data_IF_632618756265
#
_entry.id   IF_632618756265
#
_cell.length_a   1.000
_cell.length_b   1.000
_cell.length_c   1.000
_cell.angle_alpha   90.00
_cell.angle_beta   90.00
_cell.angle_gamma   90.00
#
_symmetry.space_group_name_H-M   'P 1'
#
loop_
_entity.id
_entity.type
_entity.pdbx_description
1 polymer ?
#
# COMPACT_ATOMS: atom_id res chain seq x y z
N UNK A 1 14.97 -8.07 8.92
CA UNK A 1 16.28 -7.51 9.99
C UNK A 1 15.84 -5.79 9.71
N UNK A 2 15.90 -5.05 11.19
CA UNK A 2 15.72 -3.65 11.23
C UNK A 2 17.09 -2.95 10.76
N UNK A 3 16.97 -1.91 10.39
CA UNK A 3 18.12 -0.86 9.73
C UNK A 3 17.90 0.96 10.41
N UNK A 4 19.25 0.64 10.46
CA UNK A 4 19.10 2.15 11.81
C UNK A 4 18.91 3.29 10.47
N UNK A 5 17.48 4.49 10.93
CA UNK A 5 17.16 5.46 10.70
C UNK A 5 17.70 6.96 10.96
N UNK A 6 18.44 7.74 10.51
CA UNK A 6 18.77 8.95 11.34
C UNK A 6 17.96 9.69 11.20
N UNK A 7 17.54 10.89 11.75
CA UNK A 7 16.22 11.71 11.58
C UNK A 7 16.82 13.07 11.86
N UNK A 8 16.79 13.90 10.92
CA UNK A 8 17.07 15.52 11.71
C UNK A 8 15.62 16.17 12.55
N UNK A 9 15.27 16.17 13.36
CA UNK A 9 13.97 17.02 13.58
C UNK A 9 14.08 17.87 14.99
N UNK A 10 13.35 18.50 15.15
CA UNK A 10 13.25 19.98 16.05
C UNK A 10 13.54 19.54 17.67
N UNK A 11 14.58 20.01 18.19
CA UNK A 11 14.75 19.50 19.30
C UNK A 11 13.79 19.60 20.47
N UNK A 12 12.70 20.51 20.09
CA UNK A 12 11.75 20.80 21.42
C UNK A 12 11.11 19.38 21.46
N UNK A 13 10.71 18.86 20.00
CA UNK A 13 9.90 17.36 19.99
C UNK A 13 10.30 16.37 20.38
N UNK A 14 11.31 16.23 20.79
CA UNK A 14 12.33 15.17 21.37
C UNK A 14 11.67 14.58 22.52
N UNK A 15 11.42 15.35 23.20
CA UNK A 15 10.89 15.44 24.83
C UNK A 15 9.36 15.11 24.49
N UNK A 16 8.88 15.66 23.89
CA UNK A 16 7.25 15.50 23.56
C UNK A 16 6.94 13.84 22.81
N UNK A 17 7.78 13.95 22.02
CA UNK A 17 7.91 12.60 21.60
C UNK A 17 7.71 11.32 22.16
N UNK A 18 8.45 11.70 23.19
CA UNK A 18 9.08 10.67 24.15
C UNK A 18 8.27 10.40 24.91
N UNK A 19 7.22 11.30 25.86
CA UNK A 19 6.59 11.32 26.62
C UNK A 19 4.90 10.84 26.25
N UNK A 20 5.00 11.11 24.57
CA UNK A 20 3.92 10.69 23.65
C UNK A 20 3.89 8.54 23.63
N UNK A 21 5.00 8.75 23.26
CA UNK A 21 5.40 7.10 22.84
C UNK A 21 5.30 6.42 24.51
N UNK A 22 6.12 7.10 25.45
CA UNK A 22 5.75 6.20 26.97
C UNK A 22 4.45 5.99 27.19
N UNK A 23 3.63 6.99 27.36
CA UNK A 23 1.82 7.25 27.15
C UNK A 23 1.27 6.48 26.87
N UNK A 24 1.73 5.67 25.29
CA UNK A 24 1.02 4.68 24.76
C UNK A 24 1.78 3.69 24.64
N UNK A 25 2.53 3.14 25.68
CA UNK A 25 3.11 2.00 25.91
C UNK A 25 4.58 1.33 24.72
N UNK A 26 4.67 2.39 23.81
CA UNK A 26 5.79 2.38 22.58
C UNK A 26 7.10 3.14 22.60
N UNK A 27 8.50 2.64 21.88
CA UNK A 27 9.37 3.81 21.66
C UNK A 27 8.65 4.49 20.80
N UNK A 28 9.74 5.60 20.78
CA UNK A 28 9.80 6.68 19.66
C UNK A 28 10.13 5.67 18.22
N UNK A 29 10.93 5.24 18.31
CA UNK A 29 11.08 4.34 17.19
C UNK A 29 10.07 4.00 16.25
N UNK A 30 9.39 3.13 17.02
CA UNK A 30 7.91 2.39 16.72
C UNK A 30 6.93 3.26 16.42
N UNK A 31 6.73 4.41 17.00
CA UNK A 31 6.00 5.32 17.03
C UNK A 31 6.29 5.73 15.04
N UNK A 32 7.08 6.01 15.08
CA UNK A 32 7.87 6.29 13.79
C UNK A 32 8.30 5.40 12.66
N UNK A 33 7.88 3.92 12.98
CA UNK A 33 7.96 3.07 12.06
C UNK A 33 6.08 2.94 11.32
N UNK A 34 5.78 2.98 12.96
CA UNK A 34 3.98 2.72 12.04
C UNK A 34 3.44 3.83 11.51
N UNK A 35 3.67 5.02 11.73
CA UNK A 35 3.52 6.66 11.01
C UNK A 35 3.71 6.45 9.58
N UNK A 36 5.43 6.16 9.27
CA UNK A 36 5.70 5.35 8.08
C UNK A 36 5.14 4.80 7.14
N UNK A 37 4.88 3.61 7.78
CA UNK A 37 4.35 2.44 6.98
C UNK A 37 2.56 2.51 7.13
N UNK A 38 2.00 3.62 7.55
CA UNK A 38 0.56 3.92 7.17
C UNK A 38 0.42 5.30 6.21
N UNK A 39 2.04 5.82 6.69
CA UNK A 39 1.81 6.79 5.24
C UNK A 39 2.13 5.87 3.74
N UNK A 40 2.75 5.20 3.72
CA UNK A 40 3.28 4.37 2.85
C UNK A 40 2.75 3.69 2.36
N UNK A 41 1.66 2.84 2.64
CA UNK A 41 0.56 1.88 2.77
C UNK A 41 -0.68 2.36 1.77
N UNK A 42 -0.72 4.16 2.07
CA UNK A 42 -1.70 4.43 1.78
C UNK A 42 -1.39 5.07 0.16
N UNK A 43 0.26 5.27 0.31
CA UNK A 43 0.64 6.23 -1.15
C UNK A 43 0.88 4.86 -2.09
N UNK A 44 1.08 3.56 -1.75
CA UNK A 44 1.25 2.59 -2.84
C UNK A 44 -0.15 2.42 -3.46
N UNK A 45 0.32 2.46 -4.94
CA UNK A 45 -0.88 2.42 -5.64
C UNK A 45 -1.66 1.15 -5.59
N UNK A 46 -3.05 0.56 -5.62
CA UNK A 46 -3.69 -0.21 -5.56
C UNK A 46 -3.69 -1.20 -7.11
N UNK A 47 -3.83 -2.27 -7.04
CA UNK A 47 -3.55 -3.03 -7.65
C UNK A 47 -4.15 -2.64 -9.19
N UNK A 48 -5.55 -2.28 -8.96
CA UNK A 48 -6.65 -1.24 -10.18
C UNK A 48 -5.27 -0.05 -11.02
N UNK A 49 -4.84 0.48 -9.97
CA UNK A 49 -4.19 1.85 -10.32
C UNK A 49 -2.42 1.28 -11.19
N UNK A 50 -1.99 0.25 -10.49
CA UNK A 50 -1.07 -0.47 -11.28
C UNK A 50 -0.80 -1.35 -12.21
N UNK A 51 -2.65 -1.90 -12.82
CA UNK A 51 -3.10 -2.90 -13.74
C UNK A 51 -3.03 -1.89 -15.08
N UNK A 52 -1.78 -1.99 -15.86
CA UNK A 52 -1.97 -1.31 -17.23
C UNK A 52 -2.34 -2.15 -18.50
N UNK A 53 -3.01 -3.63 -17.87
CA UNK A 53 -3.24 -4.75 -18.93
C UNK A 53 -4.36 -4.09 -19.32
N UNK A 54 -4.57 -4.55 -20.54
CA UNK A 54 -6.19 -4.60 -21.17
C UNK A 54 -6.70 -6.20 -20.97
N UNK A 55 -8.03 -6.54 -20.59
CA UNK A 55 -8.64 -7.62 -20.91
C UNK A 55 -8.61 -8.01 -22.17
N UNK A 56 -8.46 -8.76 -22.53
CA UNK A 56 -7.96 -9.56 -24.28
C UNK A 56 -8.81 -11.09 -23.81
N UNK A 57 -10.10 -10.91 -24.35
CA UNK A 57 -10.31 -12.53 -24.42
C UNK A 57 -9.66 -13.47 -25.22
N UNK A 58 -8.97 -14.59 -24.75
CA UNK A 58 -8.42 -15.66 -25.51
C UNK A 58 -9.39 -16.93 -26.09
N UNK A 59 -9.51 -16.12 -27.44
CA UNK A 59 -10.70 -16.26 -28.51
C UNK A 59 -9.72 -17.72 -28.97
N UNK A 60 -10.81 -18.69 -28.01
CA UNK A 60 -9.99 -20.19 -28.52
C UNK A 60 -11.47 -20.34 -29.37
N UNK A 61 -11.04 -21.00 -30.80
CA UNK A 61 -11.99 -21.44 -31.25
C UNK A 61 -12.78 -22.82 -30.78
N UNK A 62 -13.99 -22.49 -30.17
CA UNK A 62 -14.91 -23.10 -29.45
C UNK A 62 -16.50 -22.61 -29.44
N UNK A 63 -16.84 -23.66 -29.94
CA UNK A 63 -18.45 -23.22 -30.22
C UNK A 63 -18.95 -22.38 -28.80
N UNK A 64 -18.87 -22.84 -27.84
CA UNK A 64 -19.08 -22.01 -26.46
C UNK A 64 -19.08 -20.49 -26.47
N UNK A 65 -17.41 -20.01 -27.43
CA UNK A 65 -16.90 -18.98 -26.68
C UNK A 65 -17.81 -18.23 -27.90
N UNK A 66 -18.38 -18.86 -29.36
CA UNK A 66 -18.78 -18.16 -30.24
C UNK A 66 -20.09 -17.55 -29.89
N UNK A 67 -21.17 -18.85 -29.03
CA UNK A 67 -22.40 -18.95 -28.29
C UNK A 67 -22.38 -17.45 -27.05
N UNK A 68 -21.26 -17.41 -26.61
CA UNK A 68 -21.25 -16.19 -25.44
C UNK A 68 -20.54 -14.97 -25.57
N UNK A 69 -20.17 -14.76 -27.31
CA UNK A 69 -19.42 -13.48 -27.94
C UNK A 69 -20.76 -13.01 -28.42
N UNK A 70 -22.37 -13.54 -29.38
CA UNK A 70 -23.31 -13.24 -29.55
C UNK A 70 -24.07 -12.89 -28.18
N UNK A 71 -24.36 -13.49 -27.68
CA UNK A 71 -25.07 -12.86 -26.63
C UNK A 71 -24.96 -12.11 -25.79
N UNK A 72 -23.40 -11.63 -25.86
CA UNK A 72 -23.11 -10.58 -24.33
C UNK A 72 -22.43 -9.60 -25.13
N UNK A 73 -22.79 -9.78 -26.66
CA UNK A 73 -21.77 -8.21 -27.62
C UNK A 73 -20.82 -8.00 -27.30
N UNK A 74 -19.46 -9.29 -26.73
CA UNK A 74 -17.99 -9.30 -26.27
C UNK A 74 -17.07 -8.36 -27.47
#
# INVERSE_FOLDING_TARGET
MKRKLNLTIDKALIPLSKRYARKHGKSVSELVESLLRDLVLQDTPTFSEKWKGRFSTNAKDSPRYDKLKDRYQL
#
